data_IF_374916377282
#
_entry.id   IF_374916377282
#
_cell.length_a   1.000
_cell.length_b   1.000
_cell.length_c   1.000
_cell.angle_alpha   90.00
_cell.angle_beta   90.00
_cell.angle_gamma   90.00
#
_symmetry.space_group_name_H-M   'P 1'
#
loop_
_entity.id
_entity.type
_entity.pdbx_description
1 polymer ?
#
# COMPACT_ATOMS: atom_id res chain seq x y z
N UNK A 1 17.60 22.08 -22.72
CA UNK A 1 17.09 20.88 -22.10
C UNK A 1 18.50 20.51 -21.50
N UNK A 2 18.97 19.58 -20.20
CA UNK A 2 19.98 18.95 -19.91
C UNK A 2 19.57 17.68 -19.92
N UNK A 3 20.93 17.44 -20.77
CA UNK A 3 21.02 14.94 -20.73
C UNK A 3 20.31 14.97 -19.55
N UNK A 4 20.41 15.65 -18.05
CA UNK A 4 19.69 14.83 -16.71
C UNK A 4 18.33 14.94 -17.19
N UNK A 5 17.51 16.43 -17.56
CA UNK A 5 16.02 16.26 -17.91
C UNK A 5 15.56 15.26 -18.80
N UNK A 6 16.10 14.59 -19.36
CA UNK A 6 15.80 14.07 -20.70
C UNK A 6 16.02 12.42 -20.19
N UNK A 7 17.10 12.06 -19.16
CA UNK A 7 17.01 10.88 -18.73
C UNK A 7 15.98 11.02 -17.58
N UNK A 8 15.69 11.92 -17.06
CA UNK A 8 14.46 12.11 -15.57
C UNK A 8 13.39 11.69 -16.61
N UNK A 9 12.81 11.97 -17.83
CA UNK A 9 11.93 12.31 -18.76
C UNK A 9 11.94 10.92 -19.07
N UNK A 10 12.52 10.03 -19.51
CA UNK A 10 12.58 8.84 -20.06
C UNK A 10 12.45 7.95 -18.79
N UNK A 11 13.03 8.19 -17.89
CA UNK A 11 12.26 7.43 -16.90
C UNK A 11 10.98 7.10 -16.13
N UNK A 12 10.10 8.66 -16.23
CA UNK A 12 9.38 9.28 -15.41
C UNK A 12 8.17 8.23 -17.04
N UNK A 13 8.30 8.38 -18.00
CA UNK A 13 7.69 7.89 -19.51
C UNK A 13 8.05 6.21 -19.13
N UNK A 14 8.35 6.13 -19.02
CA UNK A 14 8.99 4.25 -18.66
C UNK A 14 8.28 3.82 -17.77
N UNK A 15 8.12 4.23 -16.25
CA UNK A 15 7.34 4.42 -15.22
C UNK A 15 5.65 4.26 -15.50
N UNK A 16 4.84 5.22 -16.21
CA UNK A 16 3.90 5.41 -17.25
C UNK A 16 3.19 4.72 -17.75
N UNK A 17 4.21 4.38 -18.65
CA UNK A 17 4.08 3.16 -19.83
C UNK A 17 3.63 1.83 -19.00
N UNK A 18 4.55 1.46 -18.21
CA UNK A 18 4.13 0.32 -17.28
C UNK A 18 3.06 0.32 -16.39
N UNK A 19 2.76 1.27 -15.52
CA UNK A 19 1.54 1.50 -14.99
C UNK A 19 0.35 1.67 -16.17
N UNK A 20 0.09 2.24 -17.30
CA UNK A 20 -0.79 2.16 -18.34
C UNK A 20 -1.25 0.12 -18.70
N UNK A 21 -0.16 0.22 -19.00
CA UNK A 21 0.17 -1.72 -18.99
C UNK A 21 -0.41 -2.40 -17.71
N UNK A 22 0.10 -2.13 -16.61
CA UNK A 22 -0.17 -2.58 -15.05
C UNK A 22 -1.79 -2.96 -15.07
N UNK A 23 -2.68 -0.97 -15.17
CA UNK A 23 -3.99 -1.06 -15.36
C UNK A 23 -4.53 -1.56 -16.22
N UNK A 24 -4.57 -1.64 -17.93
CA UNK A 24 -4.84 -2.53 -18.96
C UNK A 24 -4.92 -3.77 -18.50
N UNK A 25 -4.10 -4.56 -18.05
CA UNK A 25 -3.74 -6.61 -17.77
C UNK A 25 -4.84 -6.58 -16.15
N UNK A 26 -5.01 -5.35 -15.16
CA UNK A 26 -6.09 -5.51 -14.27
C UNK A 26 -7.05 -5.21 -14.65
N UNK A 27 -7.67 -4.69 -15.38
CA UNK A 27 -9.03 -4.77 -16.02
C UNK A 27 -9.05 -6.24 -17.04
N UNK A 28 -8.21 -6.67 -17.58
CA UNK A 28 -8.34 -8.18 -18.60
C UNK A 28 -8.34 -9.33 -17.65
N UNK A 29 -8.04 -9.60 -15.75
CA UNK A 29 -8.36 -10.10 -15.56
C UNK A 29 -9.61 -9.95 -15.14
N UNK A 30 -10.16 -11.03 -15.75
CA UNK A 30 -12.22 -11.11 -14.51
C UNK A 30 -12.19 -11.82 -13.50
N UNK A 31 -11.21 -11.44 -12.34
CA UNK A 31 -10.99 -12.21 -11.01
C UNK A 31 -10.97 -11.21 -9.88
N UNK A 32 -11.98 -10.88 -8.96
CA UNK A 32 -12.05 -10.02 -8.15
C UNK A 32 -11.52 -10.45 -7.50
N UNK A 33 -10.39 -11.24 -6.75
CA UNK A 33 -9.29 -11.62 -6.04
C UNK A 33 -8.19 -11.06 -5.88
N UNK A 34 -7.92 -10.71 -7.44
CA UNK A 34 -6.29 -10.11 -7.86
C UNK A 34 -7.05 -8.04 -7.66
N UNK A 35 -7.59 -7.78 -8.13
CA UNK A 35 -8.30 -7.10 -8.41
C UNK A 35 -8.21 -5.73 -6.84
N UNK A 36 -8.28 -6.79 -6.14
CA UNK A 36 -8.50 -6.02 -4.63
C UNK A 36 -6.89 -5.80 -4.10
N UNK A 37 -6.23 -7.13 -4.45
CA UNK A 37 -5.49 -7.94 -3.61
C UNK A 37 -3.84 -6.91 -4.23
N UNK A 38 -3.69 -6.85 -5.60
CA UNK A 38 -2.28 -6.03 -6.37
C UNK A 38 -2.19 -4.29 -6.52
N UNK A 39 -3.55 -3.69 -6.50
CA UNK A 39 -2.97 -2.03 -6.25
C UNK A 39 -2.42 -2.12 -4.48
N UNK A 40 -3.15 -2.65 -3.60
CA UNK A 40 -2.70 -2.63 -2.03
C UNK A 40 -0.81 -2.98 -2.12
N UNK A 41 -0.63 -4.13 -2.98
CA UNK A 41 0.67 -4.32 -3.13
C UNK A 41 1.62 -3.39 -3.65
N UNK A 42 0.93 -2.73 -4.77
CA UNK A 42 2.03 -2.02 -5.47
C UNK A 42 1.55 -0.25 -5.49
N UNK A 43 0.53 -0.07 -4.49
CA UNK A 43 0.12 1.19 -3.54
C UNK A 43 1.95 2.18 -3.63
N UNK A 44 2.67 1.63 -2.85
CA UNK A 44 3.95 2.15 -2.36
C UNK A 44 4.82 2.42 -3.74
N UNK A 45 4.62 1.73 -4.73
CA UNK A 45 5.77 2.02 -6.39
C UNK A 45 4.55 2.94 -6.92
N UNK A 46 3.11 3.17 -6.81
CA UNK A 46 2.74 3.99 -7.23
C UNK A 46 3.00 5.08 -6.76
N UNK A 47 3.11 5.45 -5.19
CA UNK A 47 3.40 6.32 -4.77
C UNK A 47 4.63 6.98 -4.78
N UNK A 48 5.69 6.15 -4.78
CA UNK A 48 6.97 6.49 -5.38
C UNK A 48 7.27 6.50 -6.36
N UNK A 49 6.82 6.47 -7.73
CA UNK A 49 6.88 7.59 -9.37
C UNK A 49 6.27 8.58 -8.68
N UNK A 50 5.09 8.38 -8.94
CA UNK A 50 4.32 10.09 -8.28
C UNK A 50 5.38 11.16 -7.58
N UNK A 51 5.79 10.78 -6.19
CA UNK A 51 6.61 11.22 -5.87
C UNK A 51 7.88 12.14 -6.39
N UNK A 52 8.73 10.92 -7.01
CA UNK A 52 9.69 11.40 -8.14
C UNK A 52 9.31 12.58 -8.96
N UNK A 53 8.23 12.30 -9.94
CA UNK A 53 7.92 12.99 -10.89
C UNK A 53 7.18 14.28 -10.26
N UNK A 54 6.73 14.51 -9.52
CA UNK A 54 6.41 15.91 -8.42
C UNK A 54 7.75 16.07 -8.16
N UNK A 55 8.97 16.36 -7.94
CA UNK A 55 10.00 16.39 -7.14
C UNK A 55 10.78 16.88 -8.32
N UNK A 56 10.49 16.81 -9.54
CA UNK A 56 11.17 17.28 -10.48
C UNK A 56 10.69 18.39 -11.50
N UNK A 57 10.37 19.36 -11.08
CA UNK A 57 9.13 20.54 -11.72
C UNK A 57 10.03 20.95 -13.22
N UNK A 58 11.11 21.13 -13.46
CA UNK A 58 11.63 21.59 -14.54
C UNK A 58 11.60 20.31 -15.58
N UNK A 59 11.91 19.68 -15.61
CA UNK A 59 11.28 18.12 -16.03
C UNK A 59 9.87 17.38 -16.81
N UNK A 60 8.87 17.64 -15.54
CA UNK A 60 8.09 17.26 -15.67
C UNK A 60 6.78 18.24 -15.50
N UNK A 61 5.96 18.32 -16.50
CA UNK A 61 5.11 19.21 -16.95
C UNK A 61 3.85 19.25 -15.19
N UNK A 62 3.50 20.16 -14.76
CA UNK A 62 3.01 20.75 -13.65
C UNK A 62 1.57 20.37 -13.84
N UNK A 63 0.45 20.51 -14.84
CA UNK A 63 -0.69 19.88 -14.78
C UNK A 63 -0.99 18.63 -14.93
N UNK A 64 0.16 17.66 -15.18
CA UNK A 64 -0.06 16.34 -14.98
C UNK A 64 -0.33 15.93 -13.20
N UNK A 65 -0.26 16.95 -12.39
CA UNK A 65 -0.75 16.71 -10.92
C UNK A 65 -2.10 17.91 -10.62
N UNK A 66 -2.53 18.26 -12.00
CA UNK A 66 -4.28 19.12 -11.67
C UNK A 66 -4.65 17.78 -11.52
N UNK A 67 -5.68 18.13 -9.92
CA UNK A 67 -6.59 17.36 -9.80
C UNK A 67 -5.72 16.19 -8.73
N UNK A 68 -4.70 16.12 -8.41
CA UNK A 68 -4.43 15.20 -7.51
C UNK A 68 -3.75 16.32 -6.11
N UNK A 69 -4.56 15.95 -5.19
CA UNK A 69 -5.40 16.65 -4.41
C UNK A 69 -4.26 16.47 -3.27
N UNK A 70 -4.22 17.50 -1.72
CA UNK A 70 -3.51 17.49 -0.93
C UNK A 70 -3.51 16.47 -0.20
N UNK A 71 -4.58 15.77 -0.04
CA UNK A 71 -4.85 14.63 0.84
C UNK A 71 -4.23 13.25 0.25
N UNK A 72 -4.21 13.15 -0.83
CA UNK A 72 -3.50 12.05 -2.02
C UNK A 72 -1.92 12.07 -1.98
N UNK A 73 -1.83 13.40 -1.92
CA UNK A 73 -0.74 13.87 -1.79
C UNK A 73 0.44 13.30 -1.03
N UNK A 74 -0.38 13.38 0.89
CA UNK A 74 -0.18 13.05 1.69
C UNK A 74 0.29 11.42 2.17
N UNK A 75 -1.29 10.99 1.49
CA UNK A 75 -1.09 9.77 1.49
C UNK A 75 -0.19 9.40 0.52
N UNK A 76 -0.04 9.82 -0.64
CA UNK A 76 1.32 8.88 -1.48
C UNK A 76 2.61 9.21 -0.95
N UNK A 77 2.94 10.54 0.23
CA UNK A 77 4.05 10.77 0.80
C UNK A 77 4.55 9.54 2.02
N UNK A 78 3.24 8.89 2.44
CA UNK A 78 3.36 8.06 3.72
C UNK A 78 3.27 6.62 2.83
N UNK A 79 2.48 6.52 1.81
CA UNK A 79 2.60 4.79 1.61
C UNK A 79 4.16 4.93 0.93
N UNK A 80 4.80 5.79 0.21
CA UNK A 80 6.34 5.68 -0.30
C UNK A 80 7.20 5.38 0.64
N UNK A 81 7.14 5.82 2.09
CA UNK A 81 7.76 5.55 3.46
C UNK A 81 8.15 4.57 3.70
N UNK A 82 6.88 3.38 3.06
CA UNK A 82 6.54 2.18 3.22
C UNK A 82 8.00 1.21 2.56
N UNK A 83 8.09 1.89 1.36
CA UNK A 83 9.28 1.25 0.46
C UNK A 83 10.82 1.71 1.46
N UNK A 84 10.74 3.30 1.38
CA UNK A 84 11.90 3.69 1.92
C UNK A 84 12.05 3.08 3.44
N UNK A 85 11.75 2.78 3.96
CA UNK A 85 11.87 1.84 5.04
C UNK A 85 13.00 1.22 5.65
N UNK A 86 12.76 0.18 4.52
CA UNK A 86 14.32 -0.89 4.22
C UNK A 86 15.21 -0.24 3.25
N UNK A 87 14.94 1.19 2.78
CA UNK A 87 15.99 1.75 2.18
C UNK A 87 16.65 2.37 2.58
N UNK A 88 16.47 3.32 3.70
CA UNK A 88 16.39 4.37 4.88
C UNK A 88 17.75 3.75 5.76
N UNK A 89 19.38 4.23 4.68
CA UNK A 89 20.51 3.81 5.59
C UNK A 89 20.73 5.53 6.43
N UNK A 90 20.54 6.04 6.62
CA UNK A 90 20.39 7.10 7.25
C UNK A 90 19.63 7.27 8.96
N UNK A 91 19.02 6.33 9.46
CA UNK A 91 17.45 6.04 10.48
C UNK A 91 18.47 5.09 10.92
N UNK A 92 19.55 4.29 10.88
CA UNK A 92 20.33 3.20 11.50
C UNK A 92 18.63 2.33 12.32
N UNK A 93 19.42 0.96 12.37
CA UNK A 93 18.11 0.31 12.87
C UNK A 93 17.11 0.79 14.44
N UNK A 94 17.98 1.10 14.96
CA UNK A 94 17.64 1.98 16.09
C UNK A 94 16.38 3.06 15.90
N UNK A 95 16.58 4.10 15.09
CA UNK A 95 15.68 4.67 14.80
C UNK A 95 14.69 4.02 13.86
N UNK A 96 14.81 3.27 12.93
CA UNK A 96 13.38 2.22 12.20
C UNK A 96 12.75 1.49 13.33
N UNK A 97 13.28 0.99 14.57
CA UNK A 97 12.44 0.87 15.43
C UNK A 97 11.52 1.82 16.20
N UNK A 98 12.35 2.60 16.65
CA UNK A 98 11.82 3.71 17.33
C UNK A 98 10.69 4.55 16.57
N UNK A 99 10.61 4.62 15.38
CA UNK A 99 9.55 4.68 13.71
C UNK A 99 8.21 3.89 14.36
N UNK A 100 9.06 2.83 14.00
CA UNK A 100 7.88 1.73 13.92
C UNK A 100 6.89 1.26 15.26
N UNK A 101 7.30 1.90 16.49
CA UNK A 101 6.81 1.93 17.72
C UNK A 101 6.21 2.89 17.95
N UNK A 102 6.77 4.38 17.76
CA UNK A 102 5.95 5.36 18.36
C UNK A 102 5.17 5.94 16.72
N UNK A 103 5.11 5.39 15.83
CA UNK A 103 4.34 6.11 14.48
C UNK A 103 3.63 5.12 14.19
N UNK A 104 4.10 3.96 13.74
CA UNK A 104 3.44 2.99 12.55
C UNK A 104 2.14 1.98 13.94
N UNK A 105 3.44 1.01 15.09
CA UNK A 105 2.24 0.71 15.98
C UNK A 105 1.47 1.53 17.21
N UNK A 106 2.00 2.43 17.48
CA UNK A 106 0.83 3.60 18.16
C UNK A 106 -0.38 3.85 17.40
N UNK A 107 0.01 3.94 15.94
CA UNK A 107 -1.76 5.15 15.30
C UNK A 107 -2.42 3.49 14.91
N UNK A 108 -1.73 2.31 15.02
CA UNK A 108 -2.45 1.31 14.15
C UNK A 108 -2.86 0.38 15.14
N UNK A 109 -2.50 0.39 16.22
CA UNK A 109 -2.60 -0.92 16.98
C UNK A 109 -4.31 -0.78 17.52
N UNK A 110 -4.54 0.12 18.04
CA UNK A 110 -6.20 0.56 18.42
C UNK A 110 -6.72 0.03 18.01
N UNK A 111 -6.83 0.10 16.55
CA UNK A 111 -7.55 -0.51 15.81
C UNK A 111 -7.46 -2.03 16.04
N UNK A 112 -6.25 -2.94 15.90
CA UNK A 112 -6.49 -3.82 15.73
C UNK A 112 -6.05 -5.17 17.04
N UNK A 113 -6.10 -4.39 18.23
CA UNK A 113 -5.50 -4.45 19.57
C UNK A 113 -6.63 -3.93 20.74
N UNK A 114 -7.40 -4.98 21.42
CA UNK A 114 -8.25 -3.65 22.59
C UNK A 114 -9.18 -3.28 22.03
N UNK A 115 -9.68 -3.34 20.74
CA UNK A 115 -10.69 -2.32 20.54
C UNK A 115 -12.04 -2.71 21.38
N UNK A 116 -12.16 -3.82 22.36
CA UNK A 116 -13.71 -4.19 23.11
C UNK A 116 -13.00 -3.50 24.21
N UNK A 117 -14.14 -3.07 25.01
CA UNK A 117 -14.41 -2.64 26.43
C UNK A 117 -14.09 -3.15 27.64
N UNK A 118 -14.66 -4.94 26.81
CA UNK A 118 -14.71 -5.90 28.14
C UNK A 118 -14.40 -6.75 27.96
N UNK A 119 -13.75 -7.59 28.84
CA UNK A 119 -12.99 -9.02 28.53
C UNK A 119 -13.57 -9.85 27.79
N UNK A 120 -14.91 -10.19 28.04
CA UNK A 120 -15.65 -11.42 27.28
C UNK A 120 -16.50 -10.99 25.77
N UNK A 121 -16.11 -9.40 25.66
CA UNK A 121 -16.16 -9.17 24.57
C UNK A 121 -15.06 -9.13 23.45
N UNK A 122 -13.76 -9.39 23.87
CA UNK A 122 -12.60 -10.07 23.19
C UNK A 122 -12.77 -10.49 21.98
N UNK A 123 -13.93 -11.93 22.17
CA UNK A 123 -14.41 -12.60 21.15
C UNK A 123 -15.12 -11.69 20.10
N UNK A 124 -15.30 -10.46 19.91
CA UNK A 124 -16.06 -9.72 18.59
C UNK A 124 -14.45 -8.67 18.32
N UNK A 125 -13.33 -8.59 19.02
CA UNK A 125 -12.18 -7.42 18.21
C UNK A 125 -12.49 -8.10 17.56
N UNK A 126 -12.29 -6.56 16.10
CA UNK A 126 -11.37 -6.51 14.54
C UNK A 126 -10.88 -7.63 14.50
N UNK A 127 -10.80 -8.64 13.82
CA UNK A 127 -9.54 -9.05 13.38
C UNK A 127 -8.75 -8.46 12.28
N UNK A 128 -7.40 -8.85 12.43
CA UNK A 128 -6.32 -9.10 11.38
C UNK A 128 -6.88 -9.84 10.35
N UNK A 129 -6.71 -9.33 9.35
CA UNK A 129 -7.28 -10.49 7.19
C UNK A 129 -5.88 -10.40 7.37
N UNK A 130 -5.37 -12.09 6.90
CA UNK A 130 -4.40 -12.49 6.57
C UNK A 130 -5.02 -12.28 4.83
N UNK A 131 -4.02 -11.96 3.70
CA UNK A 131 -3.85 -12.48 2.40
C UNK A 131 -2.45 -13.04 2.26
N UNK A 132 -2.98 -14.55 1.33
CA UNK A 132 -2.20 -15.39 1.25
C UNK A 132 -2.13 -15.40 -0.20
N UNK A 133 -1.55 -15.80 -1.34
CA UNK A 133 -1.03 -16.19 -2.64
C UNK A 133 -0.26 -17.83 -2.61
N UNK A 134 -1.30 -18.85 -3.41
CA UNK A 134 -0.78 -20.20 -3.10
C UNK A 134 -0.59 -20.88 -2.14
N UNK A 135 -0.56 -19.89 -0.77
CA UNK A 135 -0.34 -20.76 0.73
C UNK A 135 0.89 -20.30 1.05
N UNK A 136 1.11 -18.82 0.19
CA UNK A 136 2.76 -17.69 1.05
C UNK A 136 1.93 -16.30 1.36
N UNK A 137 2.04 -16.23 2.65
CA UNK A 137 1.54 -14.68 3.47
C UNK A 137 2.00 -14.07 2.18
N UNK A 138 1.03 -13.11 2.16
CA UNK A 138 1.32 -11.89 0.88
C UNK A 138 1.10 -10.48 1.66
N UNK A 139 0.25 -10.04 2.15
CA UNK A 139 -0.01 -9.19 3.14
C UNK A 139 -1.28 -9.09 4.35
N UNK A 140 -1.30 -8.28 5.03
CA UNK A 140 -2.53 -8.76 6.11
C UNK A 140 -2.90 -6.90 5.92
N UNK A 141 -4.67 -7.36 6.57
CA UNK A 141 -4.88 -5.71 6.84
C UNK A 141 -4.03 -5.00 7.41
N UNK A 142 -3.55 -5.10 8.25
CA UNK A 142 -2.59 -4.39 9.28
C UNK A 142 -1.25 -3.62 8.20
N UNK A 143 -0.64 -4.09 7.80
CA UNK A 143 0.39 -3.94 6.44
C UNK A 143 -0.12 -3.06 5.29
N UNK A 144 -1.84 -4.04 4.79
CA UNK A 144 -1.92 -2.84 3.70
C UNK A 144 -2.57 -1.48 4.37
N UNK A 145 -2.90 -1.29 5.82
CA UNK A 145 -3.51 0.12 6.04
C UNK A 145 -1.73 0.91 6.18
N UNK A 146 -1.14 0.37 6.77
CA UNK A 146 0.24 0.87 6.44
C UNK A 146 0.88 1.06 4.81
N UNK A 147 0.85 0.63 3.83
CA UNK A 147 1.38 0.58 2.62
C UNK A 147 0.46 1.24 1.89
N UNK A 148 -0.88 1.33 2.55
CA UNK A 148 -1.34 2.26 1.44
C UNK A 148 -1.23 3.87 1.90
N UNK A 149 -0.48 3.92 2.82
CA UNK A 149 -0.46 5.39 3.67
C UNK A 149 -1.95 5.81 4.01
N UNK A 150 -2.90 5.33 4.14
CA UNK A 150 -4.06 5.43 4.12
C UNK A 150 -4.05 5.99 5.85
N UNK A 151 -4.91 6.83 6.83
CA UNK A 151 -4.70 6.82 8.21
C UNK A 151 -5.84 5.58 8.59
N UNK A 152 -5.71 4.79 9.38
CA UNK A 152 -6.83 3.64 10.39
C UNK A 152 -7.97 4.47 10.21
N UNK A 153 -8.60 5.31 10.48
CA UNK A 153 -9.94 6.08 10.50
C UNK A 153 -10.13 6.09 9.24
N UNK A 154 -9.82 6.60 8.59
CA UNK A 154 -9.91 6.62 6.97
C UNK A 154 -10.15 5.48 5.99
N UNK A 155 -8.90 4.24 6.28
CA UNK A 155 -9.51 2.93 5.74
C UNK A 155 -10.60 2.30 6.23
N UNK A 156 -10.91 2.40 7.61
CA UNK A 156 -12.23 1.56 7.87
C UNK A 156 -13.35 2.29 8.25
N UNK A 157 -13.70 3.34 7.60
CA UNK A 157 -14.75 4.17 7.81
C UNK A 157 -16.04 3.29 7.39
N UNK A 158 -17.01 3.60 7.57
CA UNK A 158 -18.38 2.50 7.51
C UNK A 158 -18.84 3.73 5.92
N UNK A 159 -18.13 3.93 4.86
CA UNK A 159 -18.74 4.22 3.64
C UNK A 159 -18.15 3.14 2.14
N UNK A 160 -18.57 2.37 2.27
CA UNK A 160 -18.05 1.25 1.09
C UNK A 160 -16.74 1.71 0.69
N UNK A 161 -15.86 2.01 1.30
CA UNK A 161 -14.51 2.54 0.44
C UNK A 161 -14.61 3.17 -0.62
N UNK A 162 -15.21 4.28 -0.21
CA UNK A 162 -16.02 5.74 -0.93
C UNK A 162 -14.53 6.44 -0.90
N UNK A 163 -13.68 6.24 0.14
CA UNK A 163 -12.54 7.36 0.41
C UNK A 163 -11.59 6.55 -0.43
N UNK A 164 -11.48 5.06 -0.63
CA UNK A 164 -9.74 4.88 -0.53
C UNK A 164 -10.57 4.84 -2.54
N UNK A 165 -11.50 4.63 -3.12
CA UNK A 165 -11.75 4.90 -4.55
C UNK A 165 -11.53 5.75 -4.90
N UNK A 166 -11.37 7.04 -4.08
CA UNK A 166 -11.99 8.48 -4.65
C UNK A 166 -9.85 8.63 -4.51
N UNK A 167 -9.35 8.23 -3.52
CA UNK A 167 -7.85 8.31 -3.55
C UNK A 167 -7.54 7.58 -4.45
N UNK A 168 -7.60 6.59 -5.31
CA UNK A 168 -6.96 5.56 -5.80
C UNK A 168 -7.44 6.32 -7.19
N UNK A 169 -8.54 6.76 -7.27
CA UNK A 169 -9.27 7.41 -8.94
C UNK A 169 -8.22 8.63 -9.30
N UNK A 170 -7.52 9.54 -8.29
CA UNK A 170 -6.58 10.41 -8.44
C UNK A 170 -4.96 10.18 -8.20
N UNK A 171 -4.88 8.91 -8.01
CA UNK A 171 -3.65 8.50 -8.18
C UNK A 171 -3.39 8.06 -9.67
N UNK A 172 -4.74 7.37 -10.66
CA UNK A 172 -5.08 7.05 -11.53
C UNK A 172 -5.02 7.87 -12.30
N UNK A 173 -5.56 9.64 -12.14
CA UNK A 173 -5.26 9.94 -13.09
C UNK A 173 -4.22 11.21 -13.10
N UNK A 174 -3.43 11.31 -12.23
CA UNK A 174 -1.67 11.60 -12.09
C UNK A 174 -0.71 10.98 -13.05
N UNK A 175 -1.46 9.36 -12.81
CA UNK A 175 -0.45 8.70 -13.92
C UNK A 175 -1.13 9.04 -15.57
N UNK A 176 -2.41 9.42 -15.96
CA UNK A 176 -2.60 10.05 -17.44
C UNK A 176 -1.98 10.80 -17.68
N UNK A 177 -2.11 11.95 -16.62
CA UNK A 177 -1.66 13.23 -16.72
C UNK A 177 0.06 12.94 -16.79
N UNK A 178 0.71 11.74 -16.04
CA UNK A 178 2.42 11.51 -16.86
C UNK A 178 2.00 10.60 -17.69
N UNK A 179 1.43 10.58 -18.89
CA UNK A 179 1.55 10.27 -20.30
C UNK A 179 0.48 8.48 -20.21
N UNK A 180 0.60 7.79 -18.48
CA UNK A 180 -0.04 6.38 -19.15
C UNK A 180 -1.13 5.97 -19.53
N UNK A 181 -0.82 5.01 -20.05
CA UNK A 181 -1.72 4.56 -21.19
C UNK A 181 -2.15 3.02 -21.81
N UNK A 182 -3.65 2.77 -21.62
CA UNK A 182 -4.41 1.60 -21.85
C UNK A 182 -3.36 0.50 -23.15
N UNK A 183 -3.68 1.40 -24.00
CA UNK A 183 -3.08 0.73 -25.34
C UNK A 183 -0.89 1.04 -25.18
N UNK A 184 -0.24 0.98 -24.12
CA UNK A 184 0.89 1.21 -24.47
C UNK A 184 1.68 0.15 -24.64
N UNK A 185 2.50 -0.03 -25.55
CA UNK A 185 3.22 -0.88 -26.41
C UNK A 185 4.25 -1.90 -25.43
N UNK A 186 4.47 -3.03 -25.60
CA UNK A 186 4.81 -3.85 -24.75
C UNK A 186 4.51 -5.27 -23.98
N UNK A 187 5.14 -5.68 -23.61
CA UNK A 187 4.77 -7.38 -22.88
C UNK A 187 3.67 -6.85 -21.95
N UNK A 188 3.09 -7.94 -21.61
CA UNK A 188 1.80 -8.35 -20.32
C UNK A 188 2.76 -8.00 -19.36
N UNK A 189 2.17 -7.24 -17.76
CA UNK A 189 2.86 -7.05 -17.22
C UNK A 189 2.43 -8.25 -15.50
N UNK A 190 3.43 -8.63 -14.86
CA UNK A 190 3.23 -9.71 -14.43
C UNK A 190 1.66 -10.38 -13.23
N UNK A 191 0.65 -9.34 -13.91
CA UNK A 191 -0.25 -9.73 -13.38
C UNK A 191 -1.19 -10.67 -13.97
N UNK A 192 -1.12 -10.42 -15.47
CA UNK A 192 -1.46 -11.73 -16.02
C UNK A 192 -1.48 -13.13 -16.03
N UNK A 193 0.13 -13.73 -15.29
CA UNK A 193 0.78 -14.21 -15.01
C UNK A 193 0.26 -15.07 -13.37
N UNK A 194 -0.69 -14.23 -13.00
CA UNK A 194 -1.17 -14.53 -11.55
C UNK A 194 -2.98 -15.28 -11.45
N UNK A 195 -2.66 -16.01 -10.32
CA UNK A 195 -3.99 -16.19 -10.63
C UNK A 195 -4.86 -16.81 -9.17
N UNK A 196 -6.50 -16.09 -9.37
CA UNK A 196 -6.94 -14.68 -8.39
C UNK A 196 -7.57 -16.58 -7.53
N UNK A 197 -7.31 -17.72 -8.03
CA UNK A 197 -7.78 -19.02 -7.25
C UNK A 197 -6.61 -19.41 -5.95
N UNK A 198 -5.52 -18.70 -6.30
CA UNK A 198 -4.25 -18.85 -5.41
C UNK A 198 -4.51 -18.18 -4.47
N UNK A 199 -5.51 -17.21 -4.52
CA UNK A 199 -5.57 -15.86 -3.18
C UNK A 199 -6.55 -16.74 -2.69
N UNK A 200 -6.00 -16.36 -1.10
CA UNK A 200 -6.89 -17.13 -0.11
C UNK A 200 -6.73 -15.73 0.77
N UNK A 201 -8.29 -15.27 1.96
CA UNK A 201 -8.41 -14.63 2.55
C UNK A 201 -8.62 -15.55 3.84
N UNK A 202 -7.92 -15.21 5.09
CA UNK A 202 -8.34 -15.90 6.12
C UNK A 202 -8.19 -14.30 7.74
N UNK A 203 -9.38 -14.63 8.57
CA UNK A 203 -9.14 -13.75 9.58
C UNK A 203 -8.96 -14.58 10.84
N UNK A 204 -7.86 -13.49 11.66
CA UNK A 204 -7.78 -14.20 12.76
C UNK A 204 -7.00 -13.09 13.34
N UNK A 205 -7.48 -13.47 14.87
CA UNK A 205 -6.69 -12.26 16.18
C UNK A 205 -5.31 -12.35 15.99
N UNK A 206 -5.33 -10.76 15.90
CA UNK A 206 -4.71 -10.38 15.92
C UNK A 206 -3.37 -10.30 16.91
N UNK A 207 -4.15 -10.09 18.29
CA UNK A 207 -3.21 -11.04 19.66
C UNK A 207 -2.79 -12.11 19.26
N UNK A 208 -3.29 -13.15 18.95
CA UNK A 208 -2.68 -14.57 19.18
C UNK A 208 -1.95 -14.46 17.74
N UNK A 209 -1.58 -14.33 16.44
CA UNK A 209 -1.21 -14.37 15.03
C UNK A 209 -0.14 -13.65 15.46
N UNK A 210 0.57 -12.44 16.13
CA UNK A 210 1.69 -11.69 16.28
C UNK A 210 1.89 -12.22 17.49
N UNK A 211 1.62 -12.97 18.30
CA UNK A 211 2.24 -13.67 19.53
C UNK A 211 2.97 -14.80 19.22
N UNK A 212 2.00 -15.64 18.23
CA UNK A 212 2.56 -16.59 17.75
C UNK A 212 3.62 -16.42 16.54
N UNK A 213 3.51 -15.87 15.20
CA UNK A 213 3.93 -15.29 14.57
C UNK A 213 5.51 -14.80 14.82
N UNK A 214 5.50 -13.41 15.43
CA UNK A 214 6.91 -12.56 15.62
C UNK A 214 7.50 -12.64 17.05
N UNK A 215 7.05 -13.17 18.11
CA UNK A 215 7.59 -13.52 19.60
C UNK A 215 7.65 -14.94 19.58
N UNK A 216 7.14 -15.86 18.90
CA UNK A 216 7.77 -17.17 18.98
C UNK A 216 7.20 -17.65 20.17
N UNK A 217 7.17 -18.83 20.80
CA UNK A 217 6.68 -19.53 21.59
C UNK A 217 7.21 -19.17 23.49
N UNK A 218 8.43 -18.38 22.96
CA UNK A 218 8.67 -17.55 24.38
C UNK A 218 7.98 -16.48 24.75
N UNK A 219 6.98 -16.18 24.14
CA UNK A 219 6.07 -15.05 24.39
C UNK A 219 4.89 -15.50 25.02
N UNK A 220 4.80 -16.62 25.22
CA UNK A 220 3.37 -17.35 25.87
C UNK A 220 4.21 -17.23 27.72
N UNK A 221 3.51 -16.22 27.76
CA UNK A 221 4.57 -15.68 29.27
C UNK A 221 3.98 -14.44 30.19
N UNK A 222 3.61 -13.25 29.37
CA UNK A 222 3.46 -12.35 30.43
C UNK A 222 2.05 -12.20 29.75
N UNK A 223 1.54 -12.79 31.22
CA UNK A 223 0.01 -12.31 32.09
C UNK A 223 -0.78 -11.26 31.53
N UNK A 224 -2.16 -11.28 31.66
CA UNK A 224 -2.87 -10.21 31.50
C UNK A 224 -2.27 -8.72 32.31
N UNK A 225 -2.86 -7.77 31.46
CA UNK A 225 -3.71 -6.25 32.40
C UNK A 225 -4.52 -6.07 31.60
#
# INVERSE_FOLDING_TARGET
>A
MSVNDDVIKAGVASDADYMGRLFRDLQSVDDSNLYGSIPLCMAPYFSLVIHEAKGKPHAIDPSAFDGFSADAAEVSARARHSLKLFEDNRRGIDGQLEFFKNDILAKHSVRFLGNTWLPFARRWENDLGLFTYGGILVTTSHAAAFHLGIKPENLFRDDDGVYIRGTMEKVGRCFYGLGARLDAPGEDTFVRHLSGHLVKRADVRASDYYQRAFNGSATRGSTAY
#
